data_IF_750295299984
#
_entry.id   IF_750295299984
#
_cell.length_a   1.000
_cell.length_b   1.000
_cell.length_c   1.000
_cell.angle_alpha   90.00
_cell.angle_beta   90.00
_cell.angle_gamma   90.00
#
_symmetry.space_group_name_H-M   'P 1'
#
loop_
_entity.id
_entity.type
_entity.pdbx_description
1 polymer ?
#
# COMPACT_ATOMS: atom_id res chain seq x y z
N UNK A 1 34.62 21.84 -30.40
CA UNK A 1 33.67 21.77 -30.43
C UNK A 1 33.06 20.87 -29.50
N UNK A 2 32.51 21.26 -28.61
CA UNK A 2 31.93 20.42 -27.51
C UNK A 2 30.55 19.64 -27.82
N UNK A 3 30.63 18.45 -27.91
CA UNK A 3 28.72 17.80 -28.16
C UNK A 3 28.70 16.85 -26.40
N UNK A 4 28.03 17.76 -25.47
CA UNK A 4 27.32 16.96 -24.53
C UNK A 4 26.06 16.34 -25.10
N UNK A 5 26.02 14.98 -24.78
CA UNK A 5 24.63 14.17 -24.74
C UNK A 5 23.93 14.58 -23.80
N UNK A 6 22.57 14.87 -24.05
CA UNK A 6 21.28 15.62 -23.44
C UNK A 6 20.90 14.24 -22.54
N UNK A 7 20.90 14.59 -21.16
CA UNK A 7 20.49 14.03 -20.03
C UNK A 7 18.67 13.83 -20.69
N UNK A 8 18.44 12.50 -20.65
CA UNK A 8 16.63 11.94 -20.93
C UNK A 8 16.65 11.64 -19.23
N UNK A 9 15.61 12.88 -18.91
CA UNK A 9 15.23 13.00 -17.29
C UNK A 9 13.92 11.49 -17.26
N UNK A 10 14.44 10.75 -16.66
CA UNK A 10 13.73 9.91 -16.42
C UNK A 10 12.66 10.15 -15.32
N UNK A 11 11.11 11.10 -15.80
CA UNK A 11 10.42 11.11 -14.79
C UNK A 11 9.96 9.76 -14.28
N UNK A 12 9.82 9.28 -13.23
CA UNK A 12 8.92 8.41 -12.63
C UNK A 12 7.27 8.58 -13.05
N UNK A 13 6.82 7.21 -14.23
CA UNK A 13 5.63 7.83 -14.85
C UNK A 13 4.25 7.67 -13.71
N UNK A 14 3.56 9.31 -13.38
CA UNK A 14 2.54 9.45 -12.30
C UNK A 14 1.56 8.57 -13.02
N UNK A 15 0.86 7.33 -12.81
CA UNK A 15 -0.47 7.18 -12.81
C UNK A 15 -1.45 8.17 -13.64
N UNK A 16 -1.40 8.22 -14.86
CA UNK A 16 -2.74 8.62 -15.36
C UNK A 16 -3.80 8.78 -14.78
N UNK A 17 -4.49 9.86 -14.58
CA UNK A 17 -5.72 10.21 -13.69
C UNK A 17 -7.27 8.92 -14.49
N UNK A 18 -7.21 8.70 -15.70
CA UNK A 18 -8.25 7.35 -15.94
C UNK A 18 -7.78 6.44 -15.58
N UNK A 19 -6.05 6.13 -15.54
CA UNK A 19 -5.51 4.76 -14.73
C UNK A 19 -5.93 4.67 -13.40
N UNK A 20 -6.07 5.66 -12.77
CA UNK A 20 -6.82 6.00 -11.15
C UNK A 20 -8.36 5.75 -11.03
N UNK A 21 -9.16 6.42 -12.14
CA UNK A 21 -10.52 5.88 -12.20
C UNK A 21 -10.85 4.35 -12.52
N UNK A 22 -9.98 3.96 -13.83
CA UNK A 22 -10.19 2.71 -13.90
C UNK A 22 -9.70 1.71 -12.74
N UNK A 23 -8.60 1.93 -11.88
CA UNK A 23 -8.76 1.07 -10.58
C UNK A 23 -9.42 1.22 -9.65
N UNK A 24 -9.79 2.43 -9.56
CA UNK A 24 -11.34 2.40 -8.53
C UNK A 24 -12.86 1.84 -8.86
N UNK A 25 -12.77 1.40 -10.33
CA UNK A 25 -14.16 1.00 -11.16
C UNK A 25 -13.66 -0.87 -10.96
N UNK A 26 -12.11 -1.04 -10.45
CA UNK A 26 -11.74 -2.65 -11.06
C UNK A 26 -10.62 -2.24 -9.64
N UNK A 27 -10.88 -2.67 -8.52
CA UNK A 27 -9.89 -2.42 -7.87
C UNK A 27 -9.37 -4.03 -7.31
N UNK A 28 -9.46 -4.85 -8.21
CA UNK A 28 -8.89 -6.44 -7.89
C UNK A 28 -7.88 -6.63 -8.67
N UNK A 29 -6.71 -6.21 -8.62
CA UNK A 29 -5.87 -6.60 -9.40
C UNK A 29 -4.89 -8.19 -9.36
N UNK A 30 -5.18 -8.75 -10.17
CA UNK A 30 -4.58 -10.29 -10.25
C UNK A 30 -3.60 -10.00 -10.77
N UNK A 31 -2.25 -10.94 -10.21
CA UNK A 31 -0.47 -10.82 -10.16
C UNK A 31 0.09 -12.13 -10.27
N UNK A 32 1.06 -12.37 -11.16
CA UNK A 32 1.83 -13.67 -11.01
C UNK A 32 2.73 -13.77 -9.88
N UNK A 33 3.10 -14.53 -9.44
CA UNK A 33 4.53 -14.38 -8.24
C UNK A 33 5.71 -13.53 -8.40
N UNK A 34 6.25 -13.19 -9.67
CA UNK A 34 6.54 -11.65 -9.80
C UNK A 34 5.90 -10.59 -9.54
N UNK A 35 4.78 -10.68 -9.18
CA UNK A 35 4.47 -8.84 -9.17
C UNK A 35 4.35 -8.49 -10.22
N UNK A 36 3.60 -9.39 -11.47
CA UNK A 36 3.30 -8.92 -13.06
C UNK A 36 1.64 -8.89 -12.55
N UNK A 37 1.04 -7.24 -13.32
CA UNK A 37 -0.47 -8.02 -13.06
C UNK A 37 -1.00 -8.49 -14.58
N UNK A 38 -1.81 -9.36 -14.56
CA UNK A 38 -2.35 -10.12 -15.64
C UNK A 38 -3.42 -10.13 -15.92
N UNK A 39 -4.68 -9.39 -14.70
CA UNK A 39 -5.95 -9.23 -14.83
C UNK A 39 -6.15 -8.11 -14.43
N UNK A 40 -7.27 -7.50 -14.33
CA UNK A 40 -8.03 -6.80 -13.45
C UNK A 40 -9.81 -6.96 -13.49
N UNK A 41 -10.26 -6.93 -12.09
CA UNK A 41 -11.59 -7.52 -11.93
C UNK A 41 -12.46 -5.96 -11.33
N UNK A 42 -13.73 -5.80 -11.30
CA UNK A 42 -14.80 -5.17 -10.78
C UNK A 42 -14.67 -5.42 -9.25
N UNK A 43 -15.35 -7.18 -9.21
CA UNK A 43 -15.32 -7.78 -7.73
C UNK A 43 -13.99 -9.09 -6.99
N UNK A 44 -14.15 -9.28 -6.26
CA UNK A 44 -13.61 -10.31 -5.35
C UNK A 44 -13.86 -11.45 -6.08
N UNK A 45 -15.30 -11.99 -6.37
CA UNK A 45 -15.34 -13.28 -6.79
C UNK A 45 -15.34 -13.45 -8.77
N UNK A 46 -15.47 -12.49 -9.32
CA UNK A 46 -14.96 -12.54 -10.43
C UNK A 46 -13.42 -12.93 -10.70
N UNK A 47 -12.24 -12.13 -9.85
CA UNK A 47 -10.71 -12.08 -9.65
C UNK A 47 -10.61 -13.59 -9.39
N UNK A 48 -11.38 -14.04 -8.45
CA UNK A 48 -11.42 -15.51 -8.02
C UNK A 48 -11.78 -16.51 -9.00
N UNK A 49 -12.87 -16.48 -9.36
CA UNK A 49 -12.85 -17.55 -10.26
C UNK A 49 -12.07 -17.97 -11.06
N UNK A 50 -11.80 -16.46 -11.86
CA UNK A 50 -10.73 -16.30 -12.78
C UNK A 50 -9.55 -17.06 -12.39
N UNK A 51 -9.00 -16.53 -11.35
CA UNK A 51 -7.57 -17.57 -10.75
C UNK A 51 -7.56 -18.94 -10.85
N UNK A 52 -9.02 -19.58 -10.32
CA UNK A 52 -8.71 -20.86 -10.12
C UNK A 52 -9.04 -21.75 -11.72
N UNK A 53 -9.69 -20.66 -12.72
CA UNK A 53 -9.60 -21.42 -13.97
C UNK A 53 -8.24 -21.10 -14.63
N UNK A 54 -7.34 -20.27 -14.26
CA UNK A 54 -6.36 -19.71 -15.02
C UNK A 54 -5.57 -20.71 -14.47
N UNK A 55 -5.57 -21.44 -12.77
CA UNK A 55 -4.62 -22.15 -11.98
C UNK A 55 -4.90 -23.83 -13.08
N UNK A 56 -5.55 -24.19 -13.81
CA UNK A 56 -5.86 -25.25 -14.48
C UNK A 56 -4.44 -25.22 -15.71
N UNK A 57 -4.22 -24.12 -16.06
CA UNK A 57 -3.09 -24.22 -16.84
C UNK A 57 -1.57 -24.50 -16.19
N UNK A 58 -1.31 -25.41 -16.56
CA UNK A 58 -0.09 -26.23 -16.16
C UNK A 58 1.08 -25.46 -16.24
N UNK A 59 1.48 -24.31 -17.09
CA UNK A 59 2.44 -23.41 -17.56
C UNK A 59 2.39 -21.96 -16.47
N UNK A 60 0.74 -22.04 -15.59
CA UNK A 60 0.82 -20.97 -14.63
C UNK A 60 2.18 -20.44 -13.62
N UNK A 61 2.47 -19.47 -13.22
CA UNK A 61 3.49 -19.11 -12.91
C UNK A 61 2.73 -18.91 -11.53
N UNK A 62 3.06 -19.60 -10.23
CA UNK A 62 2.24 -19.83 -8.93
C UNK A 62 3.38 -19.28 -8.17
N UNK A 63 2.85 -18.20 -7.00
CA UNK A 63 1.51 -18.04 -6.77
C UNK A 63 0.50 -17.34 -7.51
N UNK A 64 -0.61 -17.13 -7.84
CA UNK A 64 -0.99 -15.98 -8.03
C UNK A 64 -1.54 -15.10 -6.88
N UNK A 65 -1.69 -14.03 -7.14
CA UNK A 65 -1.67 -12.95 -6.07
C UNK A 65 -3.16 -12.07 -6.57
N UNK A 66 -4.27 -12.00 -5.75
CA UNK A 66 -5.30 -11.03 -5.91
C UNK A 66 -5.33 -9.83 -4.78
N UNK A 67 -4.59 -8.82 -5.53
CA UNK A 67 -4.83 -7.29 -4.67
C UNK A 67 -6.18 -6.86 -4.96
N UNK A 68 -6.47 -6.30 -3.63
CA UNK A 68 -7.42 -5.52 -3.42
C UNK A 68 -7.04 -4.44 -3.06
N UNK A 69 -7.12 -3.50 -4.14
CA UNK A 69 -6.21 -1.82 -3.95
C UNK A 69 -7.02 -0.81 -3.13
N UNK A 70 -8.61 -1.66 -2.73
CA UNK A 70 -9.66 -0.51 -1.64
C UNK A 70 -8.91 -0.76 -0.50
N UNK A 71 -8.66 -2.14 -0.06
CA UNK A 71 -8.40 -2.45 0.69
C UNK A 71 -7.00 -2.90 1.94
N UNK A 72 -6.29 -2.72 0.83
CA UNK A 72 -4.69 -2.96 0.53
C UNK A 72 -4.48 -4.21 1.23
N UNK A 73 -5.25 -5.46 1.00
CA UNK A 73 -5.42 -6.72 1.33
C UNK A 73 -4.95 -7.79 0.28
N UNK A 74 -4.05 -8.44 -0.08
CA UNK A 74 -3.52 -9.58 -0.64
C UNK A 74 -4.19 -10.94 -0.44
N UNK A 75 -4.62 -11.23 -1.72
CA UNK A 75 -4.80 -13.11 -1.33
C UNK A 75 -4.19 -13.83 -1.79
N UNK A 76 -3.65 -14.69 -1.72
CA UNK A 76 -2.47 -15.81 -2.19
C UNK A 76 -3.80 -16.89 -2.66
N UNK A 77 -3.45 -17.25 -4.13
CA UNK A 77 -4.48 -18.82 -4.45
C UNK A 77 -3.45 -19.54 -5.36
N UNK A 78 -3.21 -20.81 -4.74
CA UNK A 78 -2.63 -21.69 -5.56
C UNK A 78 -3.82 -22.21 -6.27
N UNK A 79 -3.20 -23.90 -6.32
CA UNK A 79 -3.79 -25.32 -6.55
C UNK A 79 -4.93 -25.53 -5.54
N UNK A 80 -4.02 -26.27 -4.17
CA UNK A 80 -4.58 -26.22 -3.44
C UNK A 80 -5.17 -25.16 -2.28
N UNK A 81 -4.77 -24.07 -2.01
CA UNK A 81 -4.94 -22.85 -1.24
C UNK A 81 -5.50 -21.75 -1.64
N UNK A 82 -6.50 -21.00 -0.95
CA UNK A 82 -7.05 -19.82 -0.89
C UNK A 82 -6.44 -19.12 0.46
N UNK A 83 -5.28 -18.08 0.41
CA UNK A 83 -4.72 -18.05 1.74
C UNK A 83 -5.01 -16.10 1.56
N UNK A 84 -5.53 -15.64 2.99
CA UNK A 84 -5.68 -13.66 3.14
C UNK A 84 -4.22 -13.73 3.84
N UNK A 85 -3.62 -12.98 2.80
CA UNK A 85 -2.62 -12.43 3.42
C UNK A 85 -3.07 -10.84 3.68
N UNK A 86 -3.23 -10.74 5.33
CA UNK A 86 -4.13 -8.98 5.35
C UNK A 86 -2.30 -8.51 5.69
N UNK A 87 -2.10 -7.10 5.07
CA UNK A 87 -0.93 -6.25 5.43
C UNK A 87 -1.29 -5.57 6.57
N UNK A 88 -0.36 -5.58 8.04
CA UNK A 88 -0.70 -4.58 9.18
C UNK A 88 -0.11 -3.67 8.79
N UNK A 89 -1.39 -2.62 8.17
CA UNK A 89 -0.83 -0.90 8.38
C UNK A 89 -0.45 -0.31 9.82
N UNK A 90 0.90 -0.51 10.17
CA UNK A 90 1.13 0.63 11.13
C UNK A 90 1.16 2.12 10.76
N UNK A 91 0.01 2.56 10.81
CA UNK A 91 -0.02 3.81 10.62
C UNK A 91 0.14 4.48 11.94
N UNK A 92 1.45 5.48 11.95
CA UNK A 92 1.81 6.39 13.06
C UNK A 92 0.85 7.70 13.14
N UNK A 93 -0.12 7.23 13.78
CA UNK A 93 -1.13 8.38 13.94
C UNK A 93 -0.40 9.07 15.76
N UNK A 94 0.31 10.62 15.16
CA UNK A 94 0.58 11.46 16.06
C UNK A 94 -0.12 11.34 17.30
N UNK A 95 0.58 10.98 18.32
CA UNK A 95 -0.15 10.92 19.54
C UNK A 95 0.07 12.53 20.14
N UNK A 96 -0.41 12.87 20.95
CA UNK A 96 -0.39 14.49 21.85
C UNK A 96 1.22 13.81 22.13
N UNK A 97 2.02 15.10 21.84
CA UNK A 97 2.90 15.42 22.96
C UNK A 97 2.61 15.50 24.50
N UNK A 98 2.98 14.73 25.51
CA UNK A 98 2.78 14.97 26.52
C UNK A 98 3.64 16.33 26.75
N UNK A 99 2.39 17.93 27.20
CA UNK A 99 3.20 18.77 28.02
C UNK A 99 3.56 18.29 28.93
N UNK A 100 5.19 18.21 28.87
CA UNK A 100 6.10 18.50 29.95
C UNK A 100 5.62 19.27 30.73
N UNK A 101 4.58 19.62 31.89
CA UNK A 101 3.97 20.36 32.52
C UNK A 101 5.66 20.45 33.41
N UNK A 102 6.94 21.52 33.23
CA UNK A 102 7.70 21.93 33.92
C UNK A 102 6.95 23.33 34.57
N UNK A 103 6.20 22.83 35.62
CA UNK A 103 5.70 23.61 36.52
C UNK A 103 5.97 23.31 38.10
N UNK A 104 7.44 23.07 38.04
CA UNK A 104 7.88 22.99 39.55
C UNK A 104 8.91 23.71 39.20
N UNK A 105 9.19 25.31 39.80
CA UNK A 105 9.68 26.06 40.43
C UNK A 105 9.67 27.23 40.28
N UNK A 106 8.38 28.23 40.94
CA UNK A 106 8.78 29.41 42.26
C UNK A 106 7.40 30.31 42.19
N UNK A 107 6.68 30.23 43.03
CA UNK A 107 6.29 31.37 43.46
C UNK A 107 7.18 32.29 43.72
N UNK A 108 7.48 33.47 43.27
CA UNK A 108 8.22 34.38 43.86
C UNK A 108 7.50 35.64 44.50
N UNK A 109 6.99 35.50 45.61
CA UNK A 109 6.21 36.62 45.95
C UNK A 109 7.42 37.75 46.08
N UNK A 110 7.16 39.18 45.97
CA UNK A 110 8.12 40.49 45.95
C UNK A 110 8.75 40.52 47.07
N UNK A 111 8.43 39.51 48.02
CA UNK A 111 8.85 40.60 49.28
C UNK A 111 10.18 39.11 50.15
N UNK A 112 10.66 37.96 49.10
CA UNK A 112 11.98 37.73 49.69
C UNK A 112 11.73 36.38 51.02
N UNK A 113 10.71 36.29 51.82
CA UNK A 113 11.31 35.10 52.39
C UNK A 113 10.52 33.56 52.22
N UNK A 114 10.73 32.41 52.80
CA UNK A 114 10.51 31.07 52.50
C UNK A 114 9.65 30.70 54.12
N UNK A 115 8.40 30.28 53.75
CA UNK A 115 7.97 29.87 54.77
C UNK A 115 8.23 28.06 54.11
#
# INVERSE_FOLDING_TARGET
MDQRPASKDHRPGGRTFGEAIAQRIRPYAVLIGYGVQVAIFATWNEAHIWAHEKLQDPNVILPLEVEDRTQRITRRITRETCELIAWTIFTKVGGCEPMNNDFDTAYRDLDGKRV
#
